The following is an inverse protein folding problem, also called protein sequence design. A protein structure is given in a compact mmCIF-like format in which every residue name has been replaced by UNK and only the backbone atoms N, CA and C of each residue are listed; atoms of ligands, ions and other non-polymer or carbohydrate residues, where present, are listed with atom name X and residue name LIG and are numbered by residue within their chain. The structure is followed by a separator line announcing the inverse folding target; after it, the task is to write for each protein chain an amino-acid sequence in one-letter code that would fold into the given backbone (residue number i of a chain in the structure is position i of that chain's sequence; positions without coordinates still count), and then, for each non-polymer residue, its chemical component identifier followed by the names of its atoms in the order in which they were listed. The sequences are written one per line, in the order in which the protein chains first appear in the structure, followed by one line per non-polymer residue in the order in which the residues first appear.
data_IF_415362167480
#
_entry.id   IF_415362167480
#
_cell.length_a   1.000
_cell.length_b   1.000
_cell.length_c   1.000
_cell.angle_alpha   90.00
_cell.angle_beta   90.00
_cell.angle_gamma   90.00
#
_symmetry.space_group_name_H-M   'P 1'
#
loop_
_entity.id
_entity.type
_entity.pdbx_description
1 polymer ?
#
# COMPACT_ATOMS: atom_id res chain seq x y z
N UNK A 1 -0.24 7.06 -25.70
CA UNK A 1 -0.37 8.27 -25.24
C UNK A 1 1.08 9.24 -25.28
N UNK A 2 2.09 8.30 -24.42
CA UNK A 2 3.26 9.35 -24.02
C UNK A 2 4.49 9.75 -25.41
N UNK A 3 4.31 9.12 -26.72
CA UNK A 3 4.86 9.15 -27.66
C UNK A 3 3.76 10.26 -28.54
N UNK A 4 2.70 10.39 -28.00
CA UNK A 4 2.20 11.69 -28.97
C UNK A 4 2.32 12.75 -28.27
N UNK A 5 2.01 12.81 -26.55
CA UNK A 5 2.43 13.95 -25.81
C UNK A 5 3.61 14.45 -26.25
N UNK A 6 4.81 13.48 -26.09
CA UNK A 6 6.12 14.26 -26.78
C UNK A 6 6.20 15.19 -28.12
N UNK A 7 5.26 14.44 -28.88
CA UNK A 7 4.81 14.71 -30.28
C UNK A 7 4.49 16.34 -30.34
N UNK A 8 3.35 16.89 -29.30
CA UNK A 8 2.59 17.54 -29.24
C UNK A 8 3.70 18.50 -28.65
N UNK A 9 4.40 18.43 -27.70
CA UNK A 9 5.55 19.31 -27.03
C UNK A 9 6.81 18.90 -26.92
N UNK A 10 7.41 19.00 -28.09
CA UNK A 10 8.83 18.75 -28.36
C UNK A 10 9.70 19.34 -27.29
N UNK A 11 9.50 20.45 -27.52
CA UNK A 11 10.64 21.34 -26.08
C UNK A 11 10.61 20.35 -25.20
N UNK A 12 10.07 19.61 -24.35
CA UNK A 12 10.27 18.75 -22.98
C UNK A 12 11.50 17.63 -23.38
N UNK A 13 11.49 17.16 -24.62
CA UNK A 13 12.17 16.05 -25.22
C UNK A 13 13.74 15.82 -24.19
N UNK A 14 14.49 16.87 -24.48
CA UNK A 14 15.69 17.33 -23.89
C UNK A 14 15.74 16.75 -22.07
N UNK A 15 14.18 17.05 -21.67
CA UNK A 15 14.42 17.11 -20.05
C UNK A 15 14.80 15.62 -19.48
N UNK A 16 15.02 15.52 -18.48
CA UNK A 16 14.91 14.19 -17.61
C UNK A 16 13.52 13.87 -17.34
N UNK A 17 13.49 12.68 -18.01
CA UNK A 17 12.22 11.71 -18.07
C UNK A 17 11.89 10.99 -17.04
N UNK A 18 10.92 10.51 -15.57
CA UNK A 18 10.83 10.02 -15.29
C UNK A 18 9.39 9.31 -14.82
N UNK A 19 8.79 8.35 -14.35
CA UNK A 19 7.68 7.81 -14.46
C UNK A 19 7.21 7.76 -12.90
N UNK A 20 6.67 8.33 -11.85
CA UNK A 20 6.19 8.12 -10.51
C UNK A 20 4.78 7.72 -9.84
N UNK A 21 4.57 6.93 -9.27
CA UNK A 21 3.15 6.76 -8.81
C UNK A 21 2.55 6.43 -7.64
N UNK A 22 1.97 5.63 -7.37
CA UNK A 22 1.42 5.12 -5.88
C UNK A 22 0.19 4.25 -5.96
N UNK A 23 0.45 3.49 -4.77
CA UNK A 23 -0.89 2.55 -4.87
C UNK A 23 -0.20 1.26 -5.44
N UNK A 24 -1.77 1.39 -6.67
CA UNK A 24 -2.14 0.29 -7.71
C UNK A 24 -0.99 0.33 -8.90
N UNK A 25 -0.32 1.84 -8.83
CA UNK A 25 0.85 2.13 -9.86
C UNK A 25 2.15 1.32 -9.63
N UNK A 26 1.78 -0.18 -8.58
CA UNK A 26 3.27 -0.29 -8.22
C UNK A 26 3.27 -1.64 -9.46
N UNK A 27 1.86 -2.06 -10.13
CA UNK A 27 1.71 -2.23 -11.23
C UNK A 27 2.21 -1.37 -12.76
N UNK A 28 1.39 -0.24 -12.53
CA UNK A 28 1.39 0.79 -13.88
C UNK A 28 3.19 1.41 -13.88
N UNK A 29 3.65 1.70 -13.13
CA UNK A 29 4.77 2.34 -13.24
C UNK A 29 6.11 1.18 -13.40
N UNK A 30 6.30 0.07 -13.02
CA UNK A 30 7.52 -0.50 -13.63
C UNK A 30 6.62 -1.31 -15.45
N UNK A 31 5.74 -1.43 -15.45
CA UNK A 31 4.83 -2.08 -16.51
C UNK A 31 5.30 -1.26 -17.97
N UNK A 32 4.65 0.20 -17.47
CA UNK A 32 4.96 1.32 -18.48
C UNK A 32 6.46 1.63 -19.11
N UNK A 33 7.01 1.84 -17.61
CA UNK A 33 8.64 1.76 -17.34
C UNK A 33 9.70 1.36 -18.78
N UNK A 34 9.23 -0.66 -18.16
CA UNK A 34 9.34 -1.63 -18.96
C UNK A 34 9.28 -1.14 -20.32
N UNK A 35 8.07 -0.95 -21.16
CA UNK A 35 8.03 -0.69 -22.11
C UNK A 35 8.30 0.60 -22.72
N UNK A 36 8.40 1.67 -22.06
CA UNK A 36 9.35 2.77 -22.50
C UNK A 36 10.93 2.14 -22.74
N UNK A 37 11.66 1.62 -21.90
CA UNK A 37 13.10 1.06 -22.07
C UNK A 37 13.30 0.50 -23.59
N UNK A 38 12.10 -0.85 -23.42
CA UNK A 38 12.23 -1.51 -24.71
C UNK A 38 11.47 -0.84 -25.63
N UNK A 39 11.11 0.26 -26.27
CA UNK A 39 10.98 1.52 -27.35
C UNK A 39 12.43 2.48 -27.19
N UNK A 40 12.93 2.35 -26.36
CA UNK A 40 14.54 2.98 -26.57
C UNK A 40 15.34 2.45 -26.95
N UNK A 41 15.29 0.97 -26.82
CA UNK A 41 16.37 -0.36 -27.33
C UNK A 41 15.99 -0.44 -28.82
N UNK A 42 14.40 -0.30 -29.23
CA UNK A 42 14.20 -0.47 -30.45
C UNK A 42 14.22 0.53 -31.70
N UNK A 43 14.87 2.00 -30.80
CA UNK A 43 14.78 3.01 -31.48
C UNK A 43 13.67 3.50 -32.12
N UNK A 44 12.49 3.71 -31.44
CA UNK A 44 11.47 4.15 -31.38
C UNK A 44 11.19 5.75 -31.31
N UNK A 45 10.57 6.22 -32.11
CA UNK A 45 10.33 8.08 -31.61
C UNK A 45 8.93 8.71 -31.48
N UNK A 46 9.09 9.99 -30.63
CA UNK A 46 10.12 10.32 -30.40
C UNK A 46 11.21 10.01 -29.14
N UNK A 47 12.30 9.73 -29.26
CA UNK A 47 13.59 9.34 -28.20
C UNK A 47 13.11 9.87 -26.88
N UNK A 48 12.84 8.87 -25.60
CA UNK A 48 12.12 9.75 -24.52
C UNK A 48 13.20 9.87 -23.96
N UNK A 49 13.90 10.90 -23.03
CA UNK A 49 14.80 11.27 -22.36
C UNK A 49 15.05 10.23 -20.75
N UNK A 50 14.58 9.18 -20.92
CA UNK A 50 14.27 8.56 -19.63
C UNK A 50 15.01 7.76 -18.73
N UNK A 51 15.12 8.56 -17.31
CA UNK A 51 16.21 8.14 -16.19
C UNK A 51 15.73 7.67 -15.20
N UNK A 52 14.44 6.81 -14.94
CA UNK A 52 14.00 5.79 -13.48
C UNK A 52 12.49 6.24 -13.66
N UNK A 53 12.09 5.68 -12.30
CA UNK A 53 10.57 5.66 -12.11
C UNK A 53 10.77 5.17 -10.42
N UNK A 54 9.39 5.58 -9.84
CA UNK A 54 9.61 5.72 -8.62
C UNK A 54 7.80 5.35 -8.29
N UNK A 55 7.56 4.57 -7.40
CA UNK A 55 6.80 3.81 -7.09
C UNK A 55 6.33 3.72 -5.49
N UNK A 56 5.39 5.04 -4.50
CA UNK A 56 5.43 4.98 -3.20
C UNK A 56 4.43 3.82 -3.23
N UNK A 57 4.69 3.05 -1.89
CA UNK A 57 3.17 2.51 -1.43
C UNK A 57 2.65 1.18 -2.27
N UNK A 58 3.57 0.96 -3.67
CA UNK A 58 2.47 0.21 -4.14
C UNK A 58 2.81 -1.22 -4.32
N UNK A 59 1.48 -1.41 -4.62
CA UNK A 59 1.46 -3.36 -4.88
C UNK A 59 2.14 -3.32 -5.73
N UNK A 60 3.32 -4.89 -5.23
CA UNK A 60 3.94 -5.12 -5.93
C UNK A 60 3.94 -6.96 -6.61
N UNK A 61 3.80 -7.72 -5.08
CA UNK A 61 3.65 -8.85 -5.16
C UNK A 61 2.45 -9.90 -4.34
N UNK A 62 1.50 -10.47 -4.53
CA UNK A 62 0.63 -11.00 -3.83
C UNK A 62 0.90 -11.67 -2.91
N UNK A 63 2.05 -12.94 -3.09
CA UNK A 63 2.44 -13.50 -1.86
C UNK A 63 3.19 -12.78 -0.95
N UNK A 64 4.18 -11.47 -1.16
CA UNK A 64 4.91 -10.40 -0.17
C UNK A 64 3.72 -9.26 0.35
N UNK A 65 3.02 -8.78 -0.59
CA UNK A 65 2.27 -7.82 0.22
C UNK A 65 1.02 -8.34 0.72
N UNK A 66 0.63 -9.36 0.70
CA UNK A 66 -0.50 -10.77 1.00
C UNK A 66 -0.20 -10.67 2.91
N UNK A 67 1.28 -11.45 2.68
CA UNK A 67 1.95 -11.52 3.95
C UNK A 67 1.92 -10.27 5.21
N UNK A 68 1.94 -9.02 4.26
CA UNK A 68 3.02 -8.35 5.49
C UNK A 68 1.26 -7.77 6.62
N UNK A 69 0.36 -7.72 6.23
CA UNK A 69 -0.64 -7.42 6.80
C UNK A 69 -0.74 -7.70 8.71
N UNK A 70 -0.75 -9.26 8.65
CA UNK A 70 -0.36 -9.43 9.74
C UNK A 70 0.98 -9.33 11.20
N UNK A 71 2.19 -9.64 10.25
CA UNK A 71 3.36 -8.90 10.89
C UNK A 71 3.47 -6.84 11.23
N UNK A 72 2.51 -6.64 10.45
CA UNK A 72 2.04 -5.32 10.46
C UNK A 72 1.61 -4.60 11.31
N UNK A 73 0.66 -5.48 11.75
CA UNK A 73 -0.61 -5.33 12.82
C UNK A 73 0.37 -5.53 13.98
N UNK A 74 0.84 -6.08 14.10
CA UNK A 74 2.00 -6.85 15.45
C UNK A 74 2.64 -5.84 15.81
N UNK A 75 3.63 -5.57 14.55
CA UNK A 75 4.77 -4.57 14.59
C UNK A 75 4.79 -3.02 15.37
N UNK A 76 3.33 -2.71 14.99
CA UNK A 76 2.67 -1.60 15.07
C UNK A 76 1.99 -1.60 16.62
N UNK A 77 1.71 -2.88 17.18
CA UNK A 77 1.09 -3.21 18.49
C UNK A 77 -0.52 -2.90 18.44
N UNK A 78 -1.13 -2.88 17.20
CA UNK A 78 -2.22 -3.25 17.15
C UNK A 78 -3.14 -4.60 17.21
N UNK A 79 -2.92 -5.63 17.39
CA UNK A 79 -2.95 -6.91 18.06
C UNK A 79 -1.64 -7.27 19.15
N UNK A 80 -2.50 -7.98 19.97
CA UNK A 80 -1.80 -8.75 20.96
C UNK A 80 -0.75 -9.82 20.27
N UNK A 81 0.03 -9.99 21.08
CA UNK A 81 1.09 -10.98 20.72
C UNK A 81 0.22 -12.69 21.07
N UNK A 82 -0.38 -12.81 21.90
CA UNK A 82 -1.04 -13.82 21.66
C UNK A 82 -2.26 -13.83 20.25
N UNK A 83 -2.60 -13.06 19.79
CA UNK A 83 -3.04 -13.01 18.68
C UNK A 83 -2.72 -13.25 17.46
N UNK A 84 -1.51 -12.32 17.39
CA UNK A 84 -0.11 -12.92 16.65
C UNK A 84 0.27 -14.25 16.67
N UNK A 85 0.56 -15.28 17.85
CA UNK A 85 1.19 -16.10 17.79
C UNK A 85 0.01 -17.49 17.73
N UNK A 86 -1.42 -16.65 17.50
CA UNK A 86 -2.53 -17.91 17.37
C UNK A 86 -2.41 -17.55 15.55
N UNK A 87 -2.45 -16.38 15.38
CA UNK A 87 -2.25 -16.55 13.56
C UNK A 87 -0.96 -17.12 12.95
N UNK A 88 0.54 -16.50 13.47
CA UNK A 88 1.79 -17.28 13.20
C UNK A 88 1.29 -19.24 13.47
N UNK A 89 0.49 -19.56 14.08
CA UNK A 89 0.67 -21.25 14.53
C UNK A 89 -0.50 -21.71 13.55
N UNK A 90 -1.38 -21.17 13.16
CA UNK A 90 -2.33 -21.41 12.54
C UNK A 90 -2.46 -21.37 11.10
N UNK A 91 -1.46 -20.31 10.68
CA UNK A 91 -1.34 -19.87 8.86
C UNK A 91 -0.14 -20.31 8.91
N UNK A 92 0.94 -20.92 9.28
CA UNK A 92 1.60 -21.37 9.22
C UNK A 92 3.03 -20.14 8.48
N UNK A 93 3.01 -18.47 8.81
CA UNK A 93 3.38 -17.87 8.20
C UNK A 93 3.11 -17.62 6.88
N UNK A 94 1.71 -17.86 6.46
CA UNK A 94 0.93 -17.54 4.81
C UNK A 94 -0.66 -17.17 5.13
N UNK A 95 -0.87 -15.74 5.45
CA UNK A 95 -1.24 -15.08 5.81
C UNK A 95 -2.49 -14.33 4.86
N UNK A 96 -2.14 -15.23 3.32
CA UNK A 96 -2.65 -14.89 1.63
C UNK A 96 -3.07 -16.53 1.36
N UNK A 97 -4.17 -16.30 0.68
CA UNK A 97 -4.77 -17.48 0.39
C UNK A 97 -4.93 -18.60 0.46
N UNK A 98 -5.13 -18.71 2.09
CA UNK A 98 -5.36 -20.02 2.93
C UNK A 98 -6.40 -20.48 3.06
N UNK A 99 -6.81 -21.71 3.32
CA UNK A 99 -7.54 -22.67 2.69
C UNK A 99 -7.85 -23.53 4.02
N UNK A 100 -7.35 -22.97 5.41
CA UNK A 100 -7.75 -23.74 6.12
C UNK A 100 -8.55 -23.29 7.47
N UNK A 101 -9.44 -23.48 7.69
CA UNK A 101 -11.06 -23.01 8.37
C UNK A 101 -10.18 -22.11 9.88
N UNK A 102 -9.04 -23.12 10.57
CA UNK A 102 -8.12 -22.74 11.51
C UNK A 102 -7.51 -21.26 11.42
N UNK A 103 -7.01 -21.16 10.21
CA UNK A 103 -6.43 -20.03 10.01
C UNK A 103 -7.41 -18.97 9.30
N UNK A 104 -8.19 -19.00 8.68
CA UNK A 104 -9.62 -18.40 8.19
C UNK A 104 -9.81 -18.03 9.43
N UNK A 105 -10.06 -18.30 10.54
CA UNK A 105 -10.45 -17.61 11.75
C UNK A 105 -9.83 -17.25 12.80
N UNK A 106 -8.17 -17.29 12.25
CA UNK A 106 -7.32 -16.49 13.09
C UNK A 106 -7.09 -15.14 12.40
N UNK A 107 -6.90 -15.26 11.11
CA UNK A 107 -7.10 -13.97 10.05
C UNK A 107 -8.45 -12.90 10.01
N UNK A 108 -9.84 -13.63 10.55
CA UNK A 108 -10.79 -13.09 10.93
C UNK A 108 -10.85 -12.46 11.95
N UNK A 109 -10.24 -12.78 13.21
CA UNK A 109 -9.95 -12.18 14.39
C UNK A 109 -9.40 -10.65 14.06
N UNK A 110 -7.91 -10.67 13.38
CA UNK A 110 -6.71 -10.14 13.02
C UNK A 110 -8.05 -8.59 12.40
N UNK A 111 -8.70 -8.82 11.65
CA UNK A 111 -9.23 -8.11 10.69
C UNK A 111 -10.19 -7.25 11.51
N UNK A 112 -11.12 -8.20 12.29
CA UNK A 112 -11.99 -7.79 13.02
C UNK A 112 -11.52 -6.92 14.12
N UNK A 113 -10.38 -7.19 15.14
CA UNK A 113 -9.62 -5.97 15.73
C UNK A 113 -9.26 -4.60 14.96
N UNK A 114 -8.93 -4.99 13.63
CA UNK A 114 -8.72 -3.35 13.16
C UNK A 114 -9.16 -3.20 11.86
N UNK A 115 -10.40 -3.34 11.67
CA UNK A 115 -11.59 -3.29 10.85
C UNK A 115 -11.81 -1.45 11.03
N UNK A 116 -11.99 -1.01 12.68
CA UNK A 116 -12.28 0.23 12.68
C UNK A 116 -10.90 1.30 12.26
N UNK A 117 -9.79 1.03 12.10
CA UNK A 117 -8.79 1.69 11.98
C UNK A 117 -8.93 2.26 10.04
N UNK A 118 -8.08 3.83 9.96
CA UNK A 118 -7.75 4.20 8.77
C UNK A 118 -6.93 3.10 7.86
N UNK A 119 -7.20 2.93 7.23
CA UNK A 119 -6.44 1.88 6.24
C UNK A 119 -5.22 2.79 5.61
N UNK A 120 -5.35 3.82 5.58
CA UNK A 120 -4.51 4.80 4.42
C UNK A 120 -3.18 5.47 5.33
N UNK A 121 -3.91 5.50 6.71
CA UNK A 121 -3.06 6.02 8.04
C UNK A 121 -3.50 5.88 9.25
N UNK A 122 -2.89 5.04 10.16
CA UNK A 122 -3.58 4.20 11.08
C UNK A 122 -3.44 5.40 12.45
N UNK A 123 -2.68 6.31 12.24
CA UNK A 123 -2.88 7.46 13.16
C UNK A 123 -3.57 8.49 12.91
N UNK A 124 -4.38 8.55 11.49
CA UNK A 124 -5.23 9.28 11.56
C UNK A 124 -6.47 8.79 11.36
N UNK A 125 -7.90 9.83 11.57
CA UNK A 125 -9.30 9.39 11.76
C UNK A 125 -9.77 8.34 10.38
N UNK A 126 -10.73 7.67 10.68
CA UNK A 126 -11.18 7.29 9.29
C UNK A 126 -12.62 7.87 8.82
N UNK A 127 -12.08 8.16 7.81
CA UNK A 127 -13.37 9.59 7.00
C UNK A 127 -13.97 8.63 6.12
N UNK A 128 -14.47 7.39 5.98
CA UNK A 128 -15.08 6.73 5.37
C UNK A 128 -16.21 6.46 5.99
N UNK A 129 -16.96 7.09 7.21
CA UNK A 129 -18.45 7.35 7.10
C UNK A 129 -19.07 8.30 7.27
N UNK A 130 -20.41 8.47 6.75
CA UNK A 130 -21.36 9.50 6.31
C UNK A 130 -21.54 10.88 7.62
N UNK A 131 -21.14 10.02 9.03
CA UNK A 131 -20.81 10.78 9.92
C UNK A 131 -19.34 10.45 10.94
N UNK A 132 -18.58 11.46 11.58
CA UNK A 132 -17.90 11.00 12.37
C UNK A 132 -18.66 10.77 13.62
N UNK A 133 -18.05 9.48 13.85
CA UNK A 133 -18.07 8.83 14.99
C UNK A 133 -17.14 9.68 15.87
N UNK A 134 -17.28 11.00 16.48
CA UNK A 134 -16.81 11.32 17.80
C UNK A 134 -16.41 9.78 18.40
N UNK A 135 -15.37 9.43 18.09
CA UNK A 135 -15.05 8.04 19.37
C UNK A 135 -14.93 8.79 20.88
N UNK A 136 -16.33 8.78 21.26
CA UNK A 136 -16.17 9.23 22.63
C UNK A 136 -15.53 8.01 22.78
N UNK A 137 -14.69 8.42 24.16
CA UNK A 137 -13.61 7.59 25.14
C UNK A 137 -14.56 6.73 26.05
N UNK A 138 -15.86 6.68 26.13
CA UNK A 138 -16.77 6.10 27.03
C UNK A 138 -16.96 4.49 26.84
N UNK A 139 -16.54 4.02 25.47
CA UNK A 139 -16.58 2.54 25.36
C UNK A 139 -15.23 1.73 24.56
N UNK A 140 -14.30 3.04 24.77
CA UNK A 140 -12.86 2.51 23.62
C UNK A 140 -11.87 1.50 24.76
N UNK A 141 -11.57 -0.15 24.49
CA UNK A 141 -10.87 -0.85 25.30
C UNK A 141 -10.13 -0.39 24.95
N UNK A 142 -9.57 0.49 24.45
CA UNK A 142 -7.79 0.41 24.33
C UNK A 142 -7.00 1.25 25.81
N UNK A 143 -6.30 0.34 26.16
CA UNK A 143 -5.36 1.35 27.35
C UNK A 143 -5.22 2.37 27.34
N UNK A 144 -5.54 3.29 28.04
CA UNK A 144 -4.95 5.14 28.06
C UNK A 144 -3.56 5.17 27.46
N UNK A 145 -2.48 4.02 27.93
CA UNK A 145 -1.19 4.61 26.89
C UNK A 145 -1.59 4.51 25.58
N UNK A 146 -1.88 3.78 24.66
CA UNK A 146 -2.80 3.85 23.64
C UNK A 146 -3.34 4.82 22.58
N UNK A 147 -4.32 5.63 23.90
CA UNK A 147 -5.05 6.94 23.33
C UNK A 147 -4.29 8.25 23.58
N UNK A 148 -3.07 7.81 23.69
CA UNK A 148 -1.95 9.20 23.83
C UNK A 148 -0.87 8.95 23.16
N UNK A 149 -0.74 7.81 22.43
CA UNK A 149 0.22 7.04 20.97
C UNK A 149 0.58 8.24 20.26
N UNK A 150 1.24 9.07 19.93
CA UNK A 150 1.58 10.04 19.45
C UNK A 150 1.19 11.49 19.39
N UNK A 151 0.58 11.70 20.62
CA UNK A 151 0.52 12.75 21.19
C UNK A 151 1.88 13.36 22.07
N UNK A 152 2.53 14.89 21.59
CA UNK A 152 4.03 15.33 21.77
C UNK A 152 4.12 16.68 21.60
N UNK A 153 4.46 17.30 22.60
CA UNK A 153 4.98 19.06 22.73
C UNK A 153 6.17 18.90 21.92
N UNK A 154 6.91 17.84 21.60
CA UNK A 154 8.44 17.56 21.14
C UNK A 154 8.40 17.88 19.95
N UNK A 155 8.90 18.88 19.29
CA UNK A 155 9.48 18.45 17.56
C UNK A 155 9.77 17.44 17.01
N UNK A 156 9.09 16.99 16.14
CA UNK A 156 9.29 15.38 15.78
C UNK A 156 10.60 15.28 15.31
N UNK A 157 11.83 14.06 15.86
CA UNK A 157 12.56 13.73 15.41
C UNK A 157 12.62 13.89 13.85
N UNK A 158 13.62 14.21 12.71
CA UNK A 158 13.63 13.81 11.38
C UNK A 158 13.72 12.61 11.70
N UNK A 159 13.41 11.73 10.65
CA UNK A 159 13.06 10.14 11.22
C UNK A 159 14.46 9.31 10.25
N UNK A 160 15.03 9.07 10.39
CA UNK A 160 16.47 8.20 9.24
C UNK A 160 15.87 6.56 8.88
N UNK A 161 14.62 6.58 9.03
CA UNK A 161 14.11 5.01 8.47
C UNK A 161 12.59 5.35 8.55
N UNK A 162 12.05 5.45 7.42
CA UNK A 162 10.73 5.07 7.06
C UNK A 162 10.54 3.64 7.19
N UNK A 163 9.87 3.11 8.65
CA UNK A 163 8.68 1.92 8.63
C UNK A 163 7.53 2.45 8.11
N UNK A 164 6.94 2.57 7.18
CA UNK A 164 5.66 2.81 6.74
C UNK A 164 4.66 2.95 7.40
N UNK A 165 4.15 4.09 8.06
CA UNK A 165 2.64 4.40 8.05
C UNK A 165 1.84 3.74 7.47
N UNK A 166 2.15 3.80 6.49
CA UNK A 166 1.09 3.15 5.52
C UNK A 166 0.57 1.62 5.40
N UNK A 167 -0.51 1.25 5.40
CA UNK A 167 -0.91 -0.26 5.97
C UNK A 167 -0.25 -0.86 4.57
N UNK A 168 -0.21 -2.34 4.32
CA UNK A 168 -0.01 -2.87 3.81
C UNK A 168 -1.51 -3.45 3.18
N UNK A 169 -1.77 -2.88 1.77
CA UNK A 169 -2.78 -3.34 1.46
C UNK A 169 -3.01 -4.57 0.49
N UNK A 170 -4.32 -5.42 1.66
CA UNK A 170 -4.47 -6.75 1.23
C UNK A 170 -5.04 -7.19 0.18
N UNK A 171 -5.09 -6.10 -1.04
CA UNK A 171 -5.19 -6.17 -2.36
C UNK A 171 -3.95 -6.84 -3.31
N UNK A 172 -3.95 -7.64 -3.10
CA UNK A 172 -2.95 -8.09 -4.33
C UNK A 172 -3.10 -8.07 -5.13
N UNK A 173 -2.42 -8.01 -6.69
CA UNK A 173 -2.32 -8.00 -7.85
C UNK A 173 -2.53 -9.19 -8.52
N UNK A 174 -3.81 -9.90 -9.15
CA UNK A 174 -3.49 -11.21 -10.05
C UNK A 174 -2.82 -10.67 -11.51
N UNK A 175 -2.12 -11.67 -11.88
CA UNK A 175 -1.66 -11.79 -13.25
C UNK A 175 -2.85 -12.41 -13.95
N UNK A 176 -3.82 -10.71 -14.77
CA UNK A 176 -4.47 -10.66 -15.96
C UNK A 176 -4.66 -9.48 -16.50
N UNK A 177 -5.32 -9.52 -17.71
CA UNK A 177 -5.28 -8.39 -18.30
C UNK A 177 -6.00 -7.24 -17.84
N UNK A 178 -5.26 -6.47 -17.42
CA UNK A 178 -6.05 -4.95 -16.73
C UNK A 178 -6.68 -4.13 -17.68
N UNK A 179 -8.04 -4.08 -17.71
CA UNK A 179 -8.67 -3.18 -19.15
C UNK A 179 -8.58 -1.95 -18.50
N UNK A 180 -8.01 -1.29 -19.79
CA UNK A 180 -8.13 0.47 -19.89
C UNK A 180 -8.91 0.87 -19.38
N UNK A 181 -8.98 1.97 -19.27
CA UNK A 181 -10.11 3.11 -18.61
C UNK A 181 -10.91 3.51 -19.85
N UNK A 182 -10.64 2.88 -21.15
CA UNK A 182 -11.75 3.16 -22.36
C UNK A 182 -12.68 2.21 -21.89
N UNK A 183 -12.13 1.22 -21.93
CA UNK A 183 -12.80 -0.28 -21.45
C UNK A 183 -13.91 -0.56 -20.25
N UNK A 184 -13.60 0.46 -19.34
CA UNK A 184 -14.74 0.97 -18.07
C UNK A 184 -15.55 1.77 -18.48
N UNK A 185 -15.23 3.01 -19.37
CA UNK A 185 -16.14 3.96 -19.74
C UNK A 185 -17.50 3.37 -20.71
#
# INVERSE_FOLDING_TARGET
FLLKWFQLYPEFLSNPFYIAGESYAGVYVPTLSHEVVKGLHDGVKPTINFKGYMVGNGVCDTVFDGNALVPFAHGMALISDDIYQEAQTACHGNYWNTTTDKCENALYKVDTLISDLNIYDILEPCYHRKSIKEVTPANTKLPKSFQHLGTTDKPLAVRTRMHGRAWPLRAPVRAGRVPSWQEFA
#
